data_IF_804437303522
#
_entry.id   IF_804437303522
#
_cell.length_a   1.000
_cell.length_b   1.000
_cell.length_c   1.000
_cell.angle_alpha   90.00
_cell.angle_beta   90.00
_cell.angle_gamma   90.00
#
_symmetry.space_group_name_H-M   'P 1'
#
loop_
_entity.id
_entity.type
_entity.pdbx_description
1 polymer ?
#
# COMPACT_ATOMS: atom_id res chain seq x y z
N UNK A 1 -18.57 4.05 -14.48
CA UNK A 1 -17.36 2.88 -14.60
C UNK A 1 -16.36 3.75 -14.96
N UNK A 2 -15.93 4.68 -15.91
CA UNK A 2 -14.99 5.71 -15.75
C UNK A 2 -14.25 5.88 -14.20
N UNK A 3 -15.25 6.43 -13.41
CA UNK A 3 -14.31 6.36 -12.04
C UNK A 3 -13.54 5.49 -11.29
N UNK A 4 -14.03 4.15 -11.70
CA UNK A 4 -12.90 2.98 -10.92
C UNK A 4 -11.51 3.36 -11.81
N UNK A 5 -11.78 3.63 -12.72
CA UNK A 5 -10.45 3.51 -13.90
C UNK A 5 -9.52 4.63 -13.94
N UNK A 6 -10.00 5.94 -13.43
CA UNK A 6 -9.64 6.89 -13.09
C UNK A 6 -9.06 7.10 -11.27
N UNK A 7 -9.60 6.34 -10.56
CA UNK A 7 -9.06 5.99 -9.25
C UNK A 7 -8.06 4.62 -9.32
N UNK A 8 -8.43 3.96 -10.09
CA UNK A 8 -7.39 2.69 -10.52
C UNK A 8 -6.11 3.11 -10.39
N UNK A 9 -5.87 4.31 -11.63
CA UNK A 9 -4.65 4.57 -11.86
C UNK A 9 -3.43 5.02 -11.02
N UNK A 10 -4.80 6.15 -9.85
CA UNK A 10 -4.07 6.99 -8.58
C UNK A 10 -3.42 5.70 -7.65
N UNK A 11 -4.10 4.62 -7.41
CA UNK A 11 -3.42 3.88 -6.87
C UNK A 11 -2.82 2.75 -7.17
N UNK A 12 -2.25 2.87 -8.46
CA UNK A 12 -1.37 2.02 -9.07
C UNK A 12 -0.05 2.51 -9.10
N UNK A 13 0.42 3.90 -8.97
CA UNK A 13 1.34 4.56 -8.77
C UNK A 13 2.16 4.34 -7.42
N UNK A 14 2.00 4.41 -6.13
CA UNK A 14 2.48 3.38 -5.31
C UNK A 14 2.84 1.97 -5.53
N UNK A 15 1.92 1.56 -6.26
CA UNK A 15 2.12 0.07 -6.50
C UNK A 15 3.16 -0.48 -6.74
N UNK A 16 3.06 0.40 -7.84
CA UNK A 16 4.13 0.15 -9.35
C UNK A 16 5.28 0.70 -8.86
N UNK A 17 5.57 1.32 -7.98
CA UNK A 17 6.93 1.98 -7.59
C UNK A 17 7.17 1.03 -6.23
N UNK A 18 6.76 0.65 -5.77
CA UNK A 18 7.04 -0.03 -4.50
C UNK A 18 6.83 -1.55 -5.26
N UNK A 19 6.34 -2.14 -5.23
CA UNK A 19 6.30 -3.40 -6.20
C UNK A 19 7.35 -3.78 -7.08
N UNK A 20 7.82 -2.67 -7.79
CA UNK A 20 8.76 -2.80 -8.97
C UNK A 20 10.51 -3.04 -7.55
N UNK A 21 10.73 -1.97 -6.64
CA UNK A 21 11.53 -2.01 -5.65
C UNK A 21 11.49 -3.79 -4.86
N UNK A 22 10.32 -4.01 -4.46
CA UNK A 22 10.29 -5.42 -4.05
C UNK A 22 10.84 -6.75 -4.88
N UNK A 23 9.95 -6.45 -6.19
CA UNK A 23 10.54 -7.60 -7.07
C UNK A 23 12.32 -7.63 -7.86
N UNK A 24 12.36 -6.38 -7.75
CA UNK A 24 13.70 -6.35 -8.42
C UNK A 24 15.21 -6.57 -7.31
N UNK A 25 14.91 -6.39 -5.63
CA UNK A 25 15.95 -6.30 -4.61
C UNK A 25 15.47 -7.91 -3.80
N UNK A 26 13.93 -8.29 -3.61
CA UNK A 26 13.54 -8.73 -2.47
C UNK A 26 13.66 -10.64 -3.11
N UNK A 27 13.41 -10.24 -4.71
CA UNK A 27 13.17 -11.73 -4.95
C UNK A 27 14.32 -12.34 -5.42
N UNK A 28 15.68 -12.01 -5.78
CA UNK A 28 16.82 -12.44 -6.20
C UNK A 28 17.24 -12.59 -4.74
N UNK A 29 17.21 -11.89 -3.74
CA UNK A 29 17.95 -11.83 -2.50
C UNK A 29 17.38 -13.18 -2.12
N UNK A 30 16.30 -13.44 -1.58
CA UNK A 30 15.86 -14.41 -0.99
C UNK A 30 15.72 -15.60 -1.75
N UNK A 31 15.99 -15.93 -3.18
CA UNK A 31 15.61 -17.21 -4.06
C UNK A 31 17.32 -17.19 -3.86
N UNK A 32 18.43 -16.42 -3.91
CA UNK A 32 19.28 -16.76 -3.37
C UNK A 32 19.92 -17.67 -2.08
N UNK A 33 19.44 -17.09 -0.76
CA UNK A 33 19.49 -17.57 0.39
C UNK A 33 19.03 -18.41 0.55
N UNK A 34 18.07 -19.02 0.30
CA UNK A 34 17.23 -19.94 0.10
C UNK A 34 17.48 -21.43 -0.69
N UNK A 35 18.45 -21.14 -2.25
CA UNK A 35 19.29 -22.34 -2.12
C UNK A 35 20.35 -22.40 -1.46
N UNK A 36 21.43 -21.50 -0.97
CA UNK A 36 22.28 -21.32 -0.04
C UNK A 36 21.95 -22.40 1.61
N UNK A 37 21.02 -22.74 1.88
CA UNK A 37 20.25 -23.06 3.22
C UNK A 37 20.12 -22.10 4.29
N UNK A 38 20.32 -20.96 3.51
CA UNK A 38 20.93 -19.31 4.90
C UNK A 38 18.85 -19.29 5.39
N UNK A 39 18.96 -20.17 6.27
CA UNK A 39 16.75 -19.79 6.31
C UNK A 39 17.12 -18.26 7.57
N UNK A 40 17.93 -18.39 8.49
CA UNK A 40 18.04 -17.01 9.19
C UNK A 40 18.43 -15.89 8.16
N UNK A 41 19.21 -15.71 7.29
CA UNK A 41 19.12 -14.42 6.04
C UNK A 41 17.96 -14.61 5.17
N UNK A 42 17.23 -15.64 5.02
CA UNK A 42 16.21 -15.47 4.24
C UNK A 42 14.78 -15.29 4.98
N UNK A 43 14.73 -15.23 6.33
CA UNK A 43 14.23 -14.40 7.26
C UNK A 43 14.64 -13.29 7.61
N UNK A 44 15.30 -13.03 7.62
CA UNK A 44 16.07 -11.61 7.75
C UNK A 44 15.85 -10.67 5.90
N UNK A 45 15.82 -11.23 5.40
CA UNK A 45 15.72 -10.50 4.08
C UNK A 45 13.75 -10.33 4.06
N UNK A 46 13.32 -11.27 4.02
CA UNK A 46 11.66 -10.70 3.84
C UNK A 46 11.47 -10.15 5.10
N UNK A 47 11.56 -10.41 5.94
CA UNK A 47 11.19 -9.09 7.16
C UNK A 47 11.46 -7.74 6.92
N UNK A 48 12.87 -7.47 6.19
CA UNK A 48 13.50 -6.33 5.79
C UNK A 48 12.44 -5.88 4.24
N UNK A 49 12.33 -6.73 3.67
CA UNK A 49 11.51 -6.47 2.62
C UNK A 49 9.60 -6.11 2.77
N UNK A 50 9.24 -6.51 3.93
CA UNK A 50 7.91 -6.76 4.32
C UNK A 50 7.72 -5.29 5.10
N UNK A 51 9.09 -4.93 6.03
CA UNK A 51 9.19 -4.01 6.65
C UNK A 51 9.16 -2.23 5.54
N UNK A 52 9.77 -2.24 4.97
CA UNK A 52 10.15 -1.54 3.46
C UNK A 52 8.54 -1.37 2.82
N UNK A 53 7.68 -2.47 2.48
CA UNK A 53 6.27 -2.75 1.68
C UNK A 53 5.54 -1.68 2.55
N UNK A 54 5.62 -2.25 3.84
CA UNK A 54 4.55 -1.48 5.08
C UNK A 54 4.79 -0.08 5.30
N UNK A 55 6.03 0.31 4.86
CA UNK A 55 6.48 1.65 5.41
C UNK A 55 6.50 2.49 4.34
N UNK A 56 6.58 2.05 2.85
CA UNK A 56 6.19 3.01 1.96
C UNK A 56 4.53 3.22 1.44
N UNK A 57 3.69 1.59 2.17
CA UNK A 57 2.64 2.05 1.57
C UNK A 57 1.57 2.08 2.22
N UNK A 58 1.87 1.87 3.66
CA UNK A 58 1.22 2.13 4.57
C UNK A 58 1.19 3.94 4.95
N UNK A 59 2.02 4.52 4.74
CA UNK A 59 1.77 6.22 4.75
C UNK A 59 1.02 6.97 3.35
N UNK A 60 0.93 5.90 2.26
CA UNK A 60 0.57 6.15 0.91
C UNK A 60 -0.76 5.83 0.94
N UNK A 61 -1.34 4.99 1.20
CA UNK A 61 -2.62 4.03 1.92
C UNK A 61 -3.27 5.43 2.60
N UNK A 62 -3.09 5.95 4.13
CA UNK A 62 -3.36 6.72 4.75
C UNK A 62 -4.07 7.72 3.61
N UNK A 63 -2.48 8.59 3.13
CA UNK A 63 -2.44 9.76 1.92
C UNK A 63 -3.59 9.80 1.39
N UNK A 64 -3.83 8.65 0.70
CA UNK A 64 -5.19 7.89 -0.78
C UNK A 64 -6.81 8.27 0.49
N UNK A 65 -7.10 7.81 1.59
CA UNK A 65 -7.98 7.55 2.13
C UNK A 65 -8.37 9.19 2.60
N UNK A 66 -7.35 10.09 3.33
CA UNK A 66 -7.46 11.27 4.09
C UNK A 66 -7.72 12.07 3.25
N UNK A 67 -7.40 12.46 2.25
CA UNK A 67 -7.04 13.17 1.42
C UNK A 67 -7.53 12.94 -0.24
N UNK A 68 -8.45 12.00 -0.42
CA UNK A 68 -9.30 11.36 -2.03
C UNK A 68 -9.90 12.21 -2.33
N UNK A 69 -10.54 13.07 -1.70
CA UNK A 69 -11.54 14.00 -2.66
C UNK A 69 -10.37 15.53 -2.74
N UNK A 70 -9.34 15.95 -2.22
CA UNK A 70 -8.87 17.33 -3.07
C UNK A 70 -7.92 16.52 -4.23
N UNK A 71 -7.08 15.45 -3.63
CA UNK A 71 -6.57 15.11 -4.67
C UNK A 71 -7.45 14.43 -6.13
N UNK A 72 -8.46 13.89 -6.45
CA UNK A 72 -9.30 13.41 -7.36
C UNK A 72 -9.96 14.89 -8.16
N UNK A 73 -10.05 16.15 -7.16
CA UNK A 73 -10.33 17.59 -8.03
C UNK A 73 -9.80 18.00 -8.57
N UNK A 74 -8.70 17.85 -7.67
CA UNK A 74 -7.12 18.69 -8.47
C UNK A 74 -6.57 17.70 -9.69
N UNK A 75 -7.19 16.76 -9.81
CA UNK A 75 -6.05 15.84 -11.03
C UNK A 75 -7.42 15.59 -12.49
N UNK A 76 -8.32 15.82 -11.94
CA UNK A 76 -9.50 15.41 -12.87
C UNK A 76 -10.72 16.36 -12.63
N UNK A 77 -11.24 17.16 -12.07
CA UNK A 77 -12.18 18.05 -12.18
C UNK A 77 -11.88 19.39 -13.36
N UNK A 78 -12.27 18.75 -14.00
CA UNK A 78 -12.06 20.22 -15.64
C UNK A 78 -12.47 20.01 -16.64
N UNK A 79 -12.93 20.46 -17.48
CA UNK A 79 -13.88 20.69 -18.33
C UNK A 79 -15.45 19.84 -18.13
N UNK A 80 -15.38 18.33 -18.75
CA UNK A 80 -16.38 17.59 -18.98
C UNK A 80 -16.17 17.19 -17.23
N UNK A 81 -15.36 17.16 -16.45
CA UNK A 81 -15.46 16.17 -15.15
C UNK A 81 -15.97 16.94 -14.31
N UNK A 82 -17.23 16.57 -14.13
CA UNK A 82 -17.80 17.06 -12.74
C UNK A 82 -17.50 17.46 -11.49
N UNK A 83 -17.88 18.12 -10.13
CA UNK A 83 -17.93 17.91 -8.92
C UNK A 83 -18.22 16.41 -8.56
N UNK A 84 -19.23 15.57 -9.03
CA UNK A 84 -19.77 14.57 -8.67
C UNK A 84 -18.80 13.51 -9.16
N UNK A 85 -18.12 13.56 -10.41
CA UNK A 85 -17.64 12.63 -10.47
C UNK A 85 -16.31 12.16 -10.31
N UNK A 86 -15.77 13.78 -9.35
CA UNK A 86 -14.39 14.02 -8.50
C UNK A 86 -15.13 13.07 -7.22
N UNK A 87 -15.89 13.51 -6.49
CA UNK A 87 -16.48 13.05 -5.36
C UNK A 87 -17.06 11.05 -5.64
N UNK A 88 -17.28 10.57 -6.64
CA UNK A 88 -17.47 9.35 -6.76
C UNK A 88 -15.95 8.88 -7.06
N UNK A 89 -15.20 9.32 -7.65
CA UNK A 89 -13.73 8.91 -7.95
C UNK A 89 -12.86 8.90 -6.94
N UNK A 90 -13.45 9.59 -5.99
CA UNK A 90 -12.20 9.75 -4.19
C UNK A 90 -12.96 8.67 -3.19
N UNK A 91 -13.84 8.49 -3.54
CA UNK A 91 -14.71 7.53 -2.68
C UNK A 91 -14.13 5.84 -2.93
N UNK A 92 -14.04 5.88 -4.23
CA UNK A 92 -13.32 4.24 -5.30
C UNK A 92 -12.13 4.56 -4.83
N UNK A 93 -11.07 5.91 -4.61
CA UNK A 93 -9.99 6.34 -4.37
C UNK A 93 -9.53 5.69 -2.90
N UNK A 94 -10.04 6.11 -1.85
CA UNK A 94 -10.28 5.79 -0.68
C UNK A 94 -10.54 3.71 -0.29
N UNK A 95 -11.04 3.86 -1.04
CA UNK A 95 -11.33 2.34 -1.30
C UNK A 95 -9.90 1.45 -1.20
N UNK A 96 -9.90 1.86 -2.61
CA UNK A 96 -8.53 1.22 -3.40
C UNK A 96 -7.13 1.56 -1.92
N UNK A 97 -6.98 2.60 -1.64
CA UNK A 97 -5.92 3.08 -0.50
C UNK A 97 -5.64 2.30 0.33
N UNK A 98 -7.18 2.22 0.82
CA UNK A 98 -7.28 1.03 1.95
C UNK A 98 -6.75 -0.24 1.64
N UNK A 99 -6.79 -1.12 0.39
CA UNK A 99 -6.15 -2.08 -0.16
C UNK A 99 -5.10 -1.80 -0.42
N UNK A 100 -4.18 -0.93 -0.79
CA UNK A 100 -2.77 -0.60 -0.56
C UNK A 100 -1.87 -1.52 -0.04
N UNK A 101 -1.54 -1.76 0.96
CA UNK A 101 -0.78 -2.47 1.93
C UNK A 101 -0.64 -3.86 1.26
N UNK A 102 -1.93 -4.37 1.31
CA UNK A 102 -2.33 -6.06 1.31
C UNK A 102 -1.84 -6.10 -0.62
N UNK A 103 -2.21 -5.76 -1.51
CA UNK A 103 -1.72 -5.93 -2.60
C UNK A 103 0.17 -5.83 -2.79
N UNK A 104 0.83 -4.92 -2.15
CA UNK A 104 2.38 -5.00 -1.99
C UNK A 104 2.64 -6.39 -1.07
N UNK A 105 2.23 -6.27 -0.11
CA UNK A 105 2.28 -7.82 1.02
C UNK A 105 2.20 -9.00 0.19
N UNK A 106 1.32 -8.73 -0.98
CA UNK A 106 1.56 -10.61 -2.38
C UNK A 106 2.68 -10.11 -2.53
N UNK A 107 2.67 -9.55 -3.28
CA UNK A 107 4.25 -9.26 -3.94
C UNK A 107 5.48 -9.46 -3.18
N UNK A 108 5.30 -9.48 -1.43
CA UNK A 108 6.79 -9.92 -0.48
C UNK A 108 6.63 -11.24 -0.25
N UNK A 109 5.05 -11.70 -0.23
CA UNK A 109 4.94 -13.17 0.38
C UNK A 109 5.18 -14.23 -0.73
N UNK A 110 4.85 -13.75 -1.95
CA UNK A 110 4.87 -14.87 -2.98
C UNK A 110 5.88 -15.16 -2.95
N UNK A 111 7.20 -14.30 -3.36
CA UNK A 111 8.73 -15.22 -3.46
C UNK A 111 9.14 -16.40 -2.24
N UNK A 112 8.49 -16.25 -0.90
CA UNK A 112 8.47 -17.40 0.47
C UNK A 112 8.06 -19.08 -0.59
N UNK A 113 7.24 -19.03 -1.37
CA UNK A 113 6.46 -20.05 -2.23
C UNK A 113 7.08 -20.24 -3.29
N UNK A 114 7.35 -19.23 -3.72
CA UNK A 114 8.13 -19.62 -5.19
C UNK A 114 10.04 -20.64 -5.31
N UNK A 115 10.31 -19.47 -4.14
CA UNK A 115 11.57 -20.27 -3.85
C UNK A 115 11.93 -21.84 -3.88
N UNK A 116 10.69 -22.36 -2.92
CA UNK A 116 10.20 -23.62 -2.61
C UNK A 116 9.95 -24.43 -4.08
N UNK A 117 10.06 -23.77 -4.73
CA UNK A 117 9.20 -24.78 -6.18
C UNK A 117 7.24 -24.83 -5.80
N UNK A 118 7.02 -24.02 -4.51
CA UNK A 118 5.19 -23.93 -4.18
C UNK A 118 4.66 -22.97 -5.29
N UNK A 119 4.40 -23.52 -6.45
CA UNK A 119 3.41 -22.29 -7.62
C UNK A 119 2.18 -22.99 -7.17
N UNK A 120 1.86 -23.81 -6.72
CA UNK A 120 0.31 -24.53 -6.88
C UNK A 120 -0.51 -23.81 -5.73
N UNK A 121 0.09 -23.46 -4.34
CA UNK A 121 -0.44 -22.65 -3.50
C UNK A 121 -0.89 -21.27 -3.52
N UNK A 122 -0.23 -20.54 -4.03
CA UNK A 122 -0.11 -18.83 -4.68
C UNK A 122 -1.19 -18.47 -5.51
N UNK A 123 -1.14 -19.78 -6.65
CA UNK A 123 -2.44 -19.68 -7.77
C UNK A 123 -3.65 -20.53 -7.43
N UNK A 124 -3.92 -21.19 -6.56
CA UNK A 124 -5.13 -21.71 -5.43
C UNK A 124 -5.72 -20.20 -4.78
N UNK A 125 -4.87 -19.77 -3.82
CA UNK A 125 -5.04 -18.51 -2.71
C UNK A 125 -5.47 -17.28 -4.03
N UNK A 126 -4.98 -17.06 -5.36
CA UNK A 126 -5.20 -16.09 -6.54
C UNK A 126 -6.66 -16.69 -6.67
N UNK A 127 -6.78 -17.72 -7.47
CA UNK A 127 -8.26 -18.25 -7.70
C UNK A 127 -9.63 -18.19 -6.78
N UNK A 128 -9.39 -18.61 -5.56
CA UNK A 128 -10.18 -18.51 -4.40
C UNK A 128 -10.39 -17.10 -4.11
N UNK A 129 -9.10 -15.78 -3.85
CA UNK A 129 -9.75 -15.02 -3.57
C UNK A 129 -10.83 -14.28 -5.16
N UNK A 130 -10.14 -14.38 -6.22
CA UNK A 130 -10.69 -14.27 -7.13
C UNK A 130 -12.75 -14.75 -7.32
N UNK A 131 -12.55 -15.22 -6.75
CA UNK A 131 -14.20 -15.50 -6.33
C UNK A 131 -14.92 -15.23 -5.83
N UNK A 132 -14.25 -15.08 -4.40
CA UNK A 132 -14.69 -14.03 -3.51
C UNK A 132 -15.22 -13.11 -3.62
N UNK A 133 -13.85 -12.47 -5.17
CA UNK A 133 -13.84 -11.28 -5.10
C UNK A 133 -15.28 -10.86 -5.96
N UNK A 134 -15.54 -11.83 -6.91
CA UNK A 134 -16.21 -12.12 -7.34
C UNK A 134 -18.27 -11.97 -6.83
N UNK A 135 -17.74 -12.92 -6.18
CA UNK A 135 -18.87 -12.88 -4.99
C UNK A 135 -19.33 -11.57 -4.21
N UNK A 136 -18.43 -11.21 -3.60
CA UNK A 136 -18.33 -9.83 -2.82
C UNK A 136 -19.07 -8.89 -4.14
N UNK A 137 -18.85 -8.65 -5.36
CA UNK A 137 -19.03 -7.49 -5.95
C UNK A 137 -20.55 -7.69 -6.30
N UNK A 138 -21.12 -9.30 -7.04
CA UNK A 138 -22.33 -8.94 -6.96
C UNK A 138 -23.02 -9.29 -6.11
N UNK A 139 -22.42 -9.99 -4.63
CA UNK A 139 -23.58 -9.83 -3.20
C UNK A 139 -23.57 -8.01 -2.77
N UNK A 140 -22.17 -7.52 -2.82
CA UNK A 140 -22.25 -5.76 -2.43
C UNK A 140 -23.60 -4.72 -3.80
N UNK A 141 -23.98 -5.15 -5.08
CA UNK A 141 -23.54 -4.41 -6.11
C UNK A 141 -25.37 -3.84 -5.26
N UNK A 142 -26.18 -4.56 -5.26
CA UNK A 142 -27.50 -4.07 -4.54
C UNK A 142 -27.38 -3.16 -3.51
N UNK A 143 -26.37 -3.05 -2.70
CA UNK A 143 -26.40 -2.28 -1.30
C UNK A 143 -25.29 -1.05 -1.53
N UNK A 144 -24.01 -1.20 -2.35
CA UNK A 144 -23.11 -0.17 -2.50
C UNK A 144 -23.19 0.56 -3.49
N UNK A 145 -23.57 -0.22 -4.55
CA UNK A 145 -24.24 0.35 -6.26
C UNK A 145 -22.96 -0.01 -6.75
N UNK A 146 -22.23 1.03 -7.30
CA UNK A 146 -20.96 0.84 -8.32
C UNK A 146 -19.69 0.61 -7.81
N UNK A 147 -19.93 1.28 -6.55
CA UNK A 147 -18.72 1.10 -5.22
C UNK A 147 -18.28 -0.35 -4.69
N UNK A 148 -19.46 -1.34 -5.47
CA UNK A 148 -19.12 -2.53 -4.46
C UNK A 148 -18.21 -3.25 -5.51
N UNK A 149 -17.56 -2.89 -6.70
CA UNK A 149 -16.07 -3.55 -7.40
C UNK A 149 -14.96 -3.10 -6.58
N UNK A 150 -15.17 -1.78 -5.82
CA UNK A 150 -13.58 -1.57 -5.39
C UNK A 150 -13.90 -2.40 -3.60
N UNK A 151 -14.49 -2.41 -3.14
CA UNK A 151 -14.89 -3.30 -2.23
C UNK A 151 -14.19 -4.53 -2.01
N UNK A 152 -14.86 -5.01 -3.05
CA UNK A 152 -14.66 -6.60 -3.61
C UNK A 152 -13.21 -6.70 -3.98
N UNK A 153 -12.78 -6.18 -4.47
CA UNK A 153 -11.43 -5.47 -4.84
C UNK A 153 -10.49 -5.53 -3.62
N UNK A 154 -10.85 -4.58 -2.85
CA UNK A 154 -10.28 -4.52 -1.51
C UNK A 154 -10.17 -5.56 -0.53
N UNK A 155 -11.67 -6.08 -0.05
CA UNK A 155 -11.49 -7.04 0.68
C UNK A 155 -10.89 -8.50 0.25
N UNK A 156 -10.93 -8.91 -1.12
CA UNK A 156 -9.95 -9.97 -1.41
C UNK A 156 -8.89 -10.02 -1.45
N UNK A 157 -8.37 -8.76 -2.00
CA UNK A 157 -6.57 -8.52 -1.70
C UNK A 157 -6.27 -8.77 -0.21
N UNK A 158 -7.22 -8.40 1.03
CA UNK A 158 -6.95 -8.78 2.66
C UNK A 158 -7.14 -10.41 3.05
N UNK A 159 -7.99 -10.91 1.88
CA UNK A 159 -8.20 -12.41 1.80
C UNK A 159 -7.10 -12.65 1.68
N UNK A 160 -6.63 -12.90 0.44
CA UNK A 160 -5.38 -12.94 -0.31
C UNK A 160 -4.07 -13.01 0.62
N UNK A 161 -3.86 -11.96 1.44
CA UNK A 161 -2.84 -11.91 2.21
C UNK A 161 -2.76 -12.54 3.14
N UNK A 162 -3.89 -12.61 3.68
CA UNK A 162 -4.22 -13.90 5.03
C UNK A 162 -4.05 -15.41 4.45
N UNK A 163 -4.70 -15.68 3.27
CA UNK A 163 -4.19 -17.43 3.16
C UNK A 163 -2.62 -17.44 2.99
N UNK A 164 -2.05 -16.57 1.99
CA UNK A 164 -0.41 -16.45 1.81
C UNK A 164 0.05 -16.65 2.93
N UNK A 165 -0.09 -15.80 4.25
CA UNK A 165 0.12 -15.75 5.54
C UNK A 165 0.04 -16.85 6.19
N UNK A 166 -0.92 -17.32 6.28
CA UNK A 166 -1.64 -18.74 6.80
C UNK A 166 -1.03 -19.68 5.92
N UNK A 167 -0.69 -19.71 5.52
CA UNK A 167 0.35 -20.78 4.10
C UNK A 167 1.38 -20.68 4.39
N UNK A 168 2.11 -19.58 4.39
CA UNK A 168 3.56 -19.79 4.67
C UNK A 168 3.81 -19.93 6.78
N UNK A 169 3.19 -19.92 7.55
CA UNK A 169 3.55 -20.18 8.88
C UNK A 169 4.02 -21.89 8.58
N UNK A 170 3.32 -22.70 8.22
CA UNK A 170 3.56 -24.02 8.10
C UNK A 170 5.22 -24.08 6.93
N UNK A 171 6.16 -22.92 6.45
CA UNK A 171 6.80 -23.20 5.66
C UNK A 171 8.83 -23.10 6.86
N UNK A 172 8.65 -23.36 7.98
CA UNK A 172 9.85 -23.20 8.56
C UNK A 172 10.12 -21.81 9.27
N UNK A 173 11.36 -21.62 9.87
CA UNK A 173 11.32 -20.54 10.55
C UNK A 173 11.84 -19.77 9.77
N UNK A 174 12.03 -19.56 8.72
CA UNK A 174 12.00 -18.08 7.30
C UNK A 174 10.75 -17.32 7.27
N UNK A 175 9.38 -17.87 7.93
CA UNK A 175 8.15 -17.44 7.89
C UNK A 175 8.01 -16.59 8.96
N UNK A 176 8.48 -16.53 10.15
CA UNK A 176 8.60 -15.64 11.43
C UNK A 176 8.67 -14.57 11.15
N UNK A 177 7.69 -13.86 11.62
CA UNK A 177 8.50 -12.21 11.73
C UNK A 177 9.65 -12.13 12.83
N UNK A 178 10.23 -11.23 12.34
CA UNK A 178 11.47 -10.86 13.46
C UNK A 178 10.84 -10.01 14.53
N UNK A 179 11.46 -9.85 15.57
CA UNK A 179 11.53 -8.89 16.77
C UNK A 179 11.30 -7.39 16.37
N UNK A 180 12.23 -7.33 15.24
CA UNK A 180 12.77 -6.19 14.98
C UNK A 180 11.18 -5.38 14.07
N UNK A 181 10.71 -6.50 12.95
CA UNK A 181 9.45 -6.12 12.35
C UNK A 181 8.45 -6.00 13.49
N UNK A 182 8.04 -6.50 14.27
CA UNK A 182 7.36 -6.57 15.38
C UNK A 182 7.34 -5.21 16.01
N UNK A 183 8.66 -4.84 16.18
CA UNK A 183 8.33 -3.69 17.53
C UNK A 183 8.45 -2.61 16.27
N UNK A 184 8.79 -1.91 15.34
CA UNK A 184 8.56 -1.32 13.87
C UNK A 184 7.29 -1.05 13.00
N UNK A 185 6.49 -2.06 13.11
CA UNK A 185 5.21 -2.21 12.95
C UNK A 185 4.35 -0.91 13.46
N UNK A 186 4.36 -0.87 14.98
CA UNK A 186 3.04 -0.24 15.50
C UNK A 186 3.84 1.28 15.19
N UNK A 187 5.13 1.57 15.58
CA UNK A 187 5.72 2.59 15.21
C UNK A 187 5.33 3.17 13.42
N UNK A 188 5.26 2.47 12.70
CA UNK A 188 5.12 2.60 11.31
C UNK A 188 3.85 3.00 11.33
N UNK A 189 2.78 2.39 11.76
CA UNK A 189 1.06 2.43 12.12
C UNK A 189 0.85 3.54 12.70
N UNK A 190 1.59 4.34 14.01
CA UNK A 190 1.56 5.62 14.84
C UNK A 190 2.32 6.73 13.58
N UNK A 191 3.13 6.87 13.26
CA UNK A 191 3.62 7.33 12.25
C UNK A 191 2.87 7.85 10.82
N UNK A 192 2.17 6.71 10.69
CA UNK A 192 1.39 7.11 9.80
C UNK A 192 0.31 7.38 9.69
N UNK A 193 -0.86 7.36 11.07
CA UNK A 193 -1.67 7.88 11.78
C UNK A 193 -1.62 9.47 11.84
N UNK A 194 -0.41 9.70 12.70
CA UNK A 194 -0.15 10.69 13.02
C UNK A 194 -0.16 11.94 11.59
N UNK A 195 0.33 11.55 10.42
CA UNK A 195 0.70 11.96 9.14
C UNK A 195 -0.94 12.11 8.69
N UNK A 196 -1.90 10.93 8.94
CA UNK A 196 -3.29 11.02 8.77
C UNK A 196 -4.19 12.12 9.15
N UNK A 197 -3.29 12.51 10.75
CA UNK A 197 -4.10 13.55 11.26
C UNK A 197 -3.90 15.00 11.36
N UNK A 198 -2.80 15.24 10.88
CA UNK A 198 -2.11 16.12 10.24
C UNK A 198 -2.52 16.31 8.54
N UNK A 199 -2.71 15.63 7.83
CA UNK A 199 -3.18 16.09 6.12
C UNK A 199 -4.29 16.20 6.84
N UNK A 200 -5.44 15.64 7.55
CA UNK A 200 -6.95 15.92 7.78
C UNK A 200 -6.97 17.03 8.23
N UNK A 201 -5.87 17.58 9.05
CA UNK A 201 -6.22 19.04 9.81
C UNK A 201 -5.73 20.15 9.04
N UNK A 202 -4.46 19.90 7.84
CA UNK A 202 -3.93 20.44 6.65
C UNK A 202 -5.14 20.83 5.36
N UNK A 203 -6.09 19.76 5.09
CA UNK A 203 -7.08 19.28 4.25
C UNK A 203 -8.53 20.65 5.32
N UNK A 204 -8.43 20.81 5.97
CA UNK A 204 -9.64 21.47 6.81
C UNK A 204 -9.21 22.78 6.58
N UNK A 205 -7.99 23.07 7.23
CA UNK A 205 -7.27 24.77 6.79
C UNK A 205 -6.86 25.04 5.71
N UNK A 206 -6.84 24.49 4.63
CA UNK A 206 -7.26 24.95 3.12
C UNK A 206 -7.69 24.60 2.42
N UNK A 207 -8.65 23.70 2.85
CA UNK A 207 -10.23 23.90 2.09
C UNK A 207 -10.45 25.25 1.21
N UNK A 208 -10.17 26.93 1.85
CA UNK A 208 -10.55 28.03 1.27
C UNK A 208 -9.73 28.04 0.04
N UNK A 209 -8.43 27.15 0.21
CA UNK A 209 -7.35 27.68 -0.83
C UNK A 209 -7.86 26.55 -2.09
N UNK A 210 -8.25 25.04 -1.61
CA UNK A 210 -8.61 24.44 -2.17
C UNK A 210 -10.27 24.58 -3.20
N UNK A 211 -10.64 25.37 -2.76
CA UNK A 211 -11.81 25.87 -3.63
C UNK A 211 -11.40 26.28 -4.47
N UNK A 212 -10.17 27.47 -4.83
CA UNK A 212 -10.34 28.03 -5.80
C UNK A 212 -9.91 28.01 -6.82
N UNK A 213 -9.84 28.08 -8.37
CA UNK A 213 -9.19 27.09 -9.49
C UNK A 213 -7.40 27.27 -9.55
N UNK A 214 -7.02 28.60 -9.47
CA UNK A 214 -5.64 28.94 -9.37
C UNK A 214 -5.02 28.28 -8.04
N UNK A 215 -5.44 28.19 -6.86
CA UNK A 215 -5.01 27.84 -5.78
C UNK A 215 -4.67 26.80 -5.41
N UNK A 216 -5.79 25.71 -5.96
CA UNK A 216 -5.90 24.56 -5.98
C UNK A 216 -4.49 23.61 -6.03
N UNK A 217 -3.84 23.89 -7.11
CA UNK A 217 -2.37 23.20 -7.45
C UNK A 217 -1.24 23.52 -6.45
N UNK A 218 -1.40 24.54 -5.53
CA UNK A 218 -0.48 24.72 -4.47
C UNK A 218 -0.95 23.99 -3.05
N UNK A 219 -2.20 24.30 -2.94
CA UNK A 219 -2.75 23.87 -2.15
C UNK A 219 -2.38 22.39 -2.23
N UNK A 220 -2.79 21.83 -3.14
CA UNK A 220 -2.49 20.33 -3.12
C UNK A 220 -0.84 19.87 -2.69
N UNK A 221 0.05 21.06 -3.23
CA UNK A 221 1.41 20.54 -3.19
C UNK A 221 1.67 20.58 -1.81
N UNK A 222 1.58 21.55 -1.10
CA UNK A 222 1.24 21.86 0.45
C UNK A 222 0.94 20.55 0.92
N UNK A 223 -0.18 19.76 0.65
CA UNK A 223 -0.85 18.96 1.38
C UNK A 223 0.32 17.90 1.45
N UNK A 224 0.98 17.50 0.13
CA UNK A 224 1.64 16.50 -0.07
C UNK A 224 2.82 16.73 0.79
N UNK A 225 3.60 17.68 0.30
CA UNK A 225 4.64 18.36 0.82
C UNK A 225 4.38 18.26 2.74
N UNK A 226 3.38 18.89 3.47
CA UNK A 226 3.27 18.24 4.77
C UNK A 226 3.04 16.92 5.15
N UNK A 227 2.25 16.14 4.68
CA UNK A 227 2.16 14.52 4.09
C UNK A 227 3.41 13.86 4.59
N UNK A 228 4.69 14.28 3.54
CA UNK A 228 6.01 13.88 3.56
C UNK A 228 6.92 14.51 4.66
N UNK A 229 6.82 15.21 4.81
CA UNK A 229 7.68 16.38 6.23
C UNK A 229 7.12 15.46 7.63
N UNK A 230 5.23 15.23 7.72
CA UNK A 230 4.80 14.78 9.35
C UNK A 230 5.45 13.46 9.01
N UNK A 231 5.19 12.91 7.67
CA UNK A 231 5.91 11.03 8.07
C UNK A 231 7.37 11.04 8.45
N UNK A 232 8.26 11.69 7.52
CA UNK A 232 9.62 11.34 7.56
C UNK A 232 9.97 11.67 9.36
N UNK A 233 9.26 13.13 9.41
CA UNK A 233 9.66 13.78 10.84
C UNK A 233 9.06 12.65 12.14
N UNK A 234 7.42 12.22 12.19
CA UNK A 234 7.60 11.54 13.19
C UNK A 234 8.30 10.68 13.19
N UNK A 235 8.12 9.53 11.62
CA UNK A 235 8.75 8.07 11.67
C UNK A 235 10.44 8.30 11.84
N UNK A 236 11.17 9.67 12.14
CA UNK A 236 12.39 9.13 12.61
C UNK A 236 12.47 9.38 14.22
N UNK A 237 11.36 10.53 14.51
CA UNK A 237 11.26 10.62 15.69
C UNK A 237 10.89 9.26 16.64
N UNK A 238 10.12 8.47 16.17
CA UNK A 238 9.90 7.50 16.62
C UNK A 238 10.90 6.27 16.08
N UNK A 239 11.48 6.34 15.84
CA UNK A 239 12.70 5.31 15.01
C UNK A 239 12.25 4.17 14.46
N UNK A 240 11.38 4.51 13.40
CA UNK A 240 10.14 3.70 12.80
C UNK A 240 11.21 3.36 11.76
N UNK A 241 11.99 4.69 11.15
CA UNK A 241 13.09 4.61 10.02
C UNK A 241 14.62 4.90 10.79
N UNK A 242 15.85 4.25 10.34
CA UNK A 242 17.08 4.77 10.79
C UNK A 242 17.66 5.51 9.38
N UNK A 243 17.87 6.68 9.25
CA UNK A 243 18.61 7.40 7.50
C UNK A 243 19.58 6.46 7.50
N UNK A 244 20.23 5.92 8.36
CA UNK A 244 21.76 5.04 8.14
C UNK A 244 20.72 3.56 7.47
N UNK A 245 19.50 3.17 7.54
CA UNK A 245 18.91 1.72 6.58
C UNK A 245 18.78 2.33 5.57
N UNK A 246 19.13 3.38 4.50
CA UNK A 246 18.76 3.67 3.80
C UNK A 246 20.32 4.02 3.01
N UNK A 247 21.19 4.45 3.75
CA UNK A 247 22.32 4.85 3.07
C UNK A 247 22.98 3.38 2.99
N UNK A 248 22.97 2.44 3.22
CA UNK A 248 23.19 1.14 3.18
C UNK A 248 23.04 0.31 2.19
N UNK A 249 21.98 0.93 1.29
CA UNK A 249 21.42 0.57 0.17
C UNK A 249 22.33 1.17 -1.00
N UNK A 250 23.14 2.38 -0.44
CA UNK A 250 23.43 3.16 -1.41
C UNK A 250 25.16 2.79 -1.60
N UNK A 251 25.44 1.81 -0.67
CA UNK A 251 27.09 1.34 -0.68
C UNK A 251 27.19 0.10 -1.28
N UNK A 252 26.00 -0.82 -1.68
CA UNK A 252 26.48 -1.76 -2.50
C UNK A 252 25.86 -1.75 -3.72
N UNK A 253 26.19 -0.97 -4.58
CA UNK A 253 26.45 -0.67 -6.25
C UNK A 253 27.85 -1.47 -6.57
N UNK A 254 27.85 -2.27 -7.06
CA UNK A 254 28.83 -3.18 -7.78
C UNK A 254 29.82 -2.57 -8.95
#
# INVERSE_FOLDING_TARGET
>A
VAWLTYADRLYQLPLGVVGIAIGTVLLPDLSRRLRAGDALGGRASLNRGAEFAIAMTLPAAVALVVIAEPLCTVLYQRGAFTANDSHATAIVLAIYGAGLPAFVLHKVLQPLFYAREDSRRPFTYAVISMITNALIAIGLLPILGWSAAAWATTISGWMMVGQLWLGSRRMGPEAHLDARFLNRLPRIMLASALMGAALYAGNLMLTPMLTVPHWRFLALGLLISLGIVSYFGTGTALGAFRLSDFADLRRKRP
#
